data_IF_237727129441
#
_entry.id   IF_237727129441
#
_cell.length_a   1.000
_cell.length_b   1.000
_cell.length_c   1.000
_cell.angle_alpha   90.00
_cell.angle_beta   90.00
_cell.angle_gamma   90.00
#
_symmetry.space_group_name_H-M   'P 1'
#
loop_
_entity.id
_entity.type
_entity.pdbx_description
1 polymer ?
#
# COMPACT_ATOMS: atom_id res chain seq x y z
N UNK A 1 9.47 14.15 -14.08
CA UNK A 1 9.41 14.04 -15.71
C UNK A 1 8.46 14.49 -16.30
N UNK A 2 8.15 15.39 -16.83
CA UNK A 2 6.91 15.98 -17.41
C UNK A 2 6.38 14.43 -19.07
N UNK A 3 5.62 13.92 -19.00
CA UNK A 3 5.06 13.15 -19.81
C UNK A 3 5.13 14.06 -20.97
N UNK A 4 5.78 13.74 -22.38
CA UNK A 4 5.64 14.51 -23.43
C UNK A 4 4.00 14.46 -23.60
N UNK A 5 3.94 16.04 -23.97
CA UNK A 5 1.93 16.06 -25.09
C UNK A 5 1.75 14.53 -25.89
N UNK A 6 2.50 14.35 -26.67
CA UNK A 6 2.54 12.78 -27.30
C UNK A 6 2.40 11.79 -26.62
N UNK A 7 3.26 11.35 -25.76
CA UNK A 7 3.02 10.25 -24.64
C UNK A 7 1.59 10.20 -24.33
N UNK A 8 1.49 11.52 -23.51
CA UNK A 8 0.23 11.57 -22.80
C UNK A 8 -1.51 11.38 -23.95
N UNK A 9 -1.01 12.04 -25.29
CA UNK A 9 -2.20 11.34 -26.19
C UNK A 9 -2.33 10.03 -26.63
N UNK A 10 -0.79 9.65 -26.71
CA UNK A 10 -0.78 7.91 -27.22
C UNK A 10 -1.32 6.87 -25.82
N UNK A 11 -0.92 7.32 -24.64
CA UNK A 11 -1.87 6.54 -23.38
C UNK A 11 -3.42 6.97 -23.41
N UNK A 12 -3.96 8.14 -23.64
CA UNK A 12 -4.88 8.71 -23.38
C UNK A 12 -5.58 7.64 -24.84
N UNK A 13 -5.45 7.95 -25.79
CA UNK A 13 -5.59 7.17 -27.11
C UNK A 13 -5.43 5.78 -26.99
N UNK A 14 -4.82 5.22 -26.22
CA UNK A 14 -4.70 3.48 -26.30
C UNK A 14 -6.17 3.15 -24.67
N UNK A 15 -6.04 3.94 -23.98
CA UNK A 15 -7.34 3.73 -22.67
C UNK A 15 -8.78 3.81 -23.47
N UNK A 16 -9.44 4.36 -24.47
CA UNK A 16 -10.09 4.81 -25.33
C UNK A 16 -10.23 3.88 -26.80
N UNK A 17 -9.92 3.32 -27.35
CA UNK A 17 -9.90 2.82 -28.51
C UNK A 17 -9.71 1.26 -28.40
N UNK A 18 -9.07 0.55 -27.08
CA UNK A 18 -9.93 -0.86 -27.04
C UNK A 18 -10.69 -1.22 -25.87
N UNK A 19 -11.50 -1.40 -26.88
CA UNK A 19 -13.04 -2.46 -25.84
C UNK A 19 -12.26 -3.68 -25.71
N UNK A 20 -12.56 -4.04 -24.10
CA UNK A 20 -12.17 -6.27 -23.80
C UNK A 20 -12.31 -6.40 -25.12
N UNK A 21 -12.07 -7.61 -25.65
CA UNK A 21 -12.16 -8.64 -26.55
C UNK A 21 -13.73 -9.19 -26.23
N UNK A 22 -15.01 -9.04 -27.24
CA UNK A 22 -16.32 -9.64 -26.99
C UNK A 22 -16.06 -11.07 -26.62
N UNK A 23 -16.37 -11.42 -25.16
CA UNK A 23 -16.63 -12.70 -24.82
C UNK A 23 -14.98 -13.11 -23.55
N UNK A 24 -14.47 -12.02 -23.44
CA UNK A 24 -13.12 -11.95 -22.42
C UNK A 24 -13.86 -11.78 -21.07
N UNK A 25 -13.52 -12.40 -20.20
CA UNK A 25 -13.71 -11.95 -18.70
C UNK A 25 -13.85 -10.50 -18.72
N UNK A 26 -12.87 -9.79 -18.88
CA UNK A 26 -12.57 -8.53 -19.24
C UNK A 26 -14.07 -7.66 -19.92
N UNK A 27 -14.59 -8.57 -20.61
CA UNK A 27 -15.75 -8.05 -21.39
C UNK A 27 -17.16 -7.89 -20.81
N UNK A 28 -17.13 -9.27 -19.82
CA UNK A 28 -18.35 -9.55 -19.10
C UNK A 28 -18.37 -8.39 -18.08
N UNK A 29 -16.95 -8.16 -16.99
CA UNK A 29 -16.96 -7.62 -15.69
C UNK A 29 -16.97 -6.33 -16.43
N UNK A 30 -16.66 -5.67 -17.81
CA UNK A 30 -16.82 -4.21 -18.17
C UNK A 30 -18.61 -4.25 -18.30
N UNK A 31 -18.64 -4.85 -18.87
CA UNK A 31 -20.25 -4.68 -18.87
C UNK A 31 -21.23 -5.10 -17.45
N UNK A 32 -20.91 -5.49 -16.85
CA UNK A 32 -21.63 -5.97 -15.62
C UNK A 32 -21.36 -3.92 -14.71
N UNK A 33 -19.95 -3.94 -14.80
CA UNK A 33 -19.16 -2.54 -14.32
C UNK A 33 -20.74 -1.36 -14.89
N UNK A 34 -20.76 -1.78 -16.21
CA UNK A 34 -21.58 -0.07 -16.46
C UNK A 34 -22.56 -0.09 -15.82
N UNK A 35 -23.52 -1.29 -15.27
CA UNK A 35 -24.42 -1.30 -14.67
C UNK A 35 -24.20 -1.09 -13.15
N UNK A 36 -23.34 -0.60 -12.74
CA UNK A 36 -22.82 -0.13 -11.44
C UNK A 36 -23.79 1.11 -10.83
N UNK A 37 -24.15 1.20 -9.67
CA UNK A 37 -25.31 2.70 -9.32
C UNK A 37 -24.13 3.61 -8.96
N UNK A 38 -22.21 3.29 -8.43
CA UNK A 38 -21.36 3.78 -8.08
C UNK A 38 -20.71 4.37 -9.17
N UNK A 39 -20.90 3.98 -10.43
CA UNK A 39 -20.40 4.89 -11.66
C UNK A 39 -20.75 5.48 -12.45
N UNK A 40 -22.46 5.26 -11.93
CA UNK A 40 -23.00 6.74 -12.19
C UNK A 40 -22.91 7.97 -11.74
N UNK A 41 -22.81 7.79 -10.69
CA UNK A 41 -22.47 8.73 -9.83
C UNK A 41 -21.59 9.91 -10.08
N UNK A 42 -21.95 11.72 -9.88
CA UNK A 42 -20.97 12.66 -10.78
C UNK A 42 -19.42 12.01 -9.96
N UNK A 43 -18.47 12.41 -10.60
CA UNK A 43 -16.83 12.04 -10.12
C UNK A 43 -16.58 12.87 -8.48
N UNK A 44 -17.39 13.47 -8.41
CA UNK A 44 -17.16 14.28 -6.73
C UNK A 44 -17.51 13.87 -5.87
N UNK A 45 -19.05 13.28 -6.42
CA UNK A 45 -19.74 12.07 -5.00
C UNK A 45 -18.61 10.66 -5.01
N UNK A 46 -18.35 10.41 -5.91
CA UNK A 46 -17.58 9.27 -6.23
C UNK A 46 -16.22 9.40 -4.90
N UNK A 47 -15.48 10.28 -5.46
CA UNK A 47 -13.74 10.80 -4.97
C UNK A 47 -14.99 10.65 -3.14
N UNK A 48 -15.47 11.68 -3.04
CA UNK A 48 -16.45 11.71 -1.34
C UNK A 48 -16.54 10.46 -0.82
N UNK A 49 -17.04 9.45 -1.34
CA UNK A 49 -17.25 8.17 -0.51
C UNK A 49 -15.81 7.27 -0.84
N UNK A 50 -14.53 7.64 -1.76
CA UNK A 50 -13.76 6.91 -1.64
C UNK A 50 -12.97 7.79 -0.70
N UNK A 51 -12.61 8.94 0.17
CA UNK A 51 -12.32 9.58 0.69
C UNK A 51 -12.95 9.21 2.41
N UNK A 52 -13.90 9.04 2.31
CA UNK A 52 -14.36 8.08 3.48
C UNK A 52 -13.80 6.76 3.67
N UNK A 53 -13.59 5.94 2.81
CA UNK A 53 -13.32 4.27 2.62
C UNK A 53 -12.16 4.46 2.93
N UNK A 54 -10.80 4.85 2.39
CA UNK A 54 -9.81 5.58 2.07
C UNK A 54 -9.00 6.45 3.06
N UNK A 55 -9.61 6.96 3.78
CA UNK A 55 -9.19 6.95 5.15
C UNK A 55 -9.22 6.53 6.43
N UNK A 56 -8.00 5.77 6.96
CA UNK A 56 -8.23 4.62 7.81
C UNK A 56 -6.82 5.29 8.60
N UNK A 57 -6.43 6.15 8.87
CA UNK A 57 -6.25 6.71 9.66
C UNK A 57 -4.75 6.93 9.83
N UNK A 58 -3.76 5.54 9.93
CA UNK A 58 -2.15 5.62 9.77
C UNK A 58 -2.06 4.13 8.61
N UNK A 59 -1.28 4.27 8.32
CA UNK A 59 -0.17 3.23 7.48
C UNK A 59 0.82 3.45 7.72
N UNK A 60 1.52 1.91 8.11
CA UNK A 60 2.75 1.56 8.41
C UNK A 60 3.16 0.49 7.50
N UNK A 61 3.89 0.51 6.91
CA UNK A 61 5.32 0.11 5.86
C UNK A 61 5.82 -1.06 7.22
N UNK A 62 6.10 -2.09 7.03
CA UNK A 62 6.56 -3.43 7.62
C UNK A 62 7.49 -4.28 6.16
N UNK A 63 8.56 -4.92 7.09
CA UNK A 63 9.12 -5.81 5.64
C UNK A 63 9.84 -6.85 6.35
N UNK A 64 9.74 -8.12 6.19
CA UNK A 64 10.16 -9.40 6.58
C UNK A 64 10.63 -10.11 5.85
N UNK A 65 11.80 -10.34 6.50
CA UNK A 65 12.88 -11.51 5.32
C UNK A 65 12.31 -13.01 4.98
N UNK A 66 12.46 -13.34 4.31
CA UNK A 66 11.87 -14.78 3.81
C UNK A 66 12.76 -15.76 4.65
N UNK A 67 11.95 -16.79 5.09
CA UNK A 67 12.14 -17.32 6.19
C UNK A 67 12.17 -19.14 5.70
N UNK A 68 12.75 -19.75 6.20
CA UNK A 68 12.59 -21.78 5.86
C UNK A 68 12.17 -21.98 7.09
N UNK A 69 11.07 -22.78 7.20
CA UNK A 69 10.71 -23.50 7.95
C UNK A 69 10.83 -24.86 7.53
N UNK A 70 11.13 -25.94 8.81
CA UNK A 70 11.59 -27.46 8.62
C UNK A 70 10.00 -27.58 8.71
N UNK A 71 9.68 -28.68 8.00
CA UNK A 71 8.16 -29.55 7.77
C UNK A 71 8.78 -30.68 8.90
N UNK A 72 8.73 -30.77 9.89
CA UNK A 72 8.74 -32.42 10.47
C UNK A 72 7.62 -32.86 10.13
N UNK A 73 7.59 -33.48 8.97
CA UNK A 73 6.01 -34.48 8.38
C UNK A 73 6.81 -35.84 9.01
N UNK A 74 6.32 -36.48 10.62
CA UNK A 74 6.45 -37.40 11.90
C UNK A 74 6.77 -38.79 11.15
N UNK A 75 7.38 -38.99 10.02
CA UNK A 75 7.82 -40.31 9.36
C UNK A 75 8.87 -40.32 10.35
N UNK A 76 8.95 -41.64 10.62
CA UNK A 76 10.00 -42.70 11.50
C UNK A 76 10.85 -43.14 10.01
N UNK A 77 12.12 -42.33 10.45
CA UNK A 77 13.43 -42.46 9.30
C UNK A 77 14.08 -41.71 8.94
N UNK A 78 15.06 -41.85 8.06
CA UNK A 78 16.21 -41.03 7.63
C UNK A 78 15.70 -40.23 6.52
N UNK A 79 14.55 -39.46 6.54
CA UNK A 79 14.36 -38.25 5.51
C UNK A 79 15.07 -37.03 5.69
N UNK A 80 15.05 -36.67 4.32
CA UNK A 80 15.95 -35.56 4.33
C UNK A 80 15.06 -34.60 4.83
N UNK A 81 15.40 -33.42 5.59
CA UNK A 81 14.39 -32.17 6.34
C UNK A 81 14.05 -31.68 5.15
N UNK A 82 12.16 -31.47 5.22
CA UNK A 82 12.03 -30.95 3.79
C UNK A 82 11.20 -29.21 4.45
N UNK A 83 12.13 -28.34 3.87
CA UNK A 83 11.26 -27.08 4.17
C UNK A 83 10.48 -26.11 3.11
N UNK A 84 9.51 -25.60 3.68
CA UNK A 84 8.68 -24.79 3.73
C UNK A 84 9.10 -23.20 3.24
N UNK A 85 9.15 -22.70 2.50
CA UNK A 85 9.17 -21.46 2.15
C UNK A 85 8.45 -20.31 2.03
N UNK A 86 8.44 -19.45 3.46
CA UNK A 86 7.39 -18.70 3.70
C UNK A 86 8.34 -17.19 3.16
N UNK A 87 7.08 -16.82 2.18
CA UNK A 87 7.65 -15.62 1.39
C UNK A 87 7.62 -14.52 2.30
N UNK A 88 9.15 -13.74 1.77
CA UNK A 88 9.08 -12.30 2.60
C UNK A 88 9.10 -10.97 2.04
N UNK A 89 9.10 -9.99 2.14
CA UNK A 89 8.71 -9.09 1.38
C UNK A 89 7.93 -7.78 2.08
N UNK A 90 7.28 -6.75 1.66
CA UNK A 90 6.98 -5.64 2.04
C UNK A 90 5.46 -5.98 2.64
N UNK A 91 5.04 -5.48 3.30
CA UNK A 91 3.89 -5.41 4.35
C UNK A 91 2.82 -4.04 4.21
N UNK A 92 1.29 -3.50 4.63
CA UNK A 92 1.08 -2.57 5.51
C UNK A 92 0.25 -2.81 6.87
N UNK A 93 0.51 -2.19 7.99
CA UNK A 93 0.00 -2.45 8.96
C UNK A 93 -1.30 -1.31 8.38
N UNK A 94 -2.37 -1.32 9.05
CA UNK A 94 -3.19 0.02 9.48
C UNK A 94 -3.05 0.06 10.56
N UNK A 95 -3.22 1.34 11.25
CA UNK A 95 -2.87 2.22 12.60
C UNK A 95 -4.64 2.89 13.00
N UNK A 96 -4.63 3.01 13.89
CA UNK A 96 -5.34 4.11 14.32
C UNK A 96 -4.81 5.31 14.41
N UNK A 97 -5.67 6.48 14.33
CA UNK A 97 -5.01 8.26 13.76
C UNK A 97 -4.14 8.21 14.72
N UNK A 98 -4.59 8.04 16.37
CA UNK A 98 -3.92 8.48 17.43
C UNK A 98 -2.96 7.38 17.98
N UNK A 99 -2.72 6.27 17.50
CA UNK A 99 -1.81 4.71 17.89
C UNK A 99 -0.63 5.35 17.86
N UNK A 100 0.36 5.29 18.25
CA UNK A 100 1.76 5.26 18.29
C UNK A 100 1.99 4.13 17.33
N UNK A 101 2.50 4.63 16.30
CA UNK A 101 3.55 3.64 15.33
C UNK A 101 3.97 2.61 16.28
N UNK A 102 5.33 3.12 16.96
CA UNK A 102 6.24 2.46 17.67
C UNK A 102 5.50 2.14 19.35
N UNK A 103 4.97 1.22 19.33
CA UNK A 103 4.24 1.49 20.98
C UNK A 103 5.53 1.14 22.20
N UNK A 104 5.46 2.15 22.77
CA UNK A 104 7.04 1.86 24.02
C UNK A 104 6.05 0.91 24.88
N UNK A 105 6.82 -0.27 25.39
CA UNK A 105 6.27 -1.28 25.91
C UNK A 105 5.78 -1.14 27.15
N UNK A 106 5.76 -0.06 27.75
CA UNK A 106 5.42 0.36 28.85
C UNK A 106 3.83 0.66 29.21
N UNK A 107 3.30 1.36 27.99
CA UNK A 107 2.44 2.68 28.26
C UNK A 107 0.77 2.55 27.77
N UNK A 108 0.93 0.75 26.61
CA UNK A 108 -0.48 0.26 26.54
C UNK A 108 -1.01 -0.81 26.65
N UNK A 109 -2.16 -1.92 27.12
CA UNK A 109 -2.93 -2.94 26.75
C UNK A 109 -3.07 -3.32 25.77
N UNK A 110 -2.42 -2.58 24.45
CA UNK A 110 -2.35 -3.11 23.04
C UNK A 110 -1.64 -4.68 23.14
N UNK A 111 -2.37 -5.55 21.98
CA UNK A 111 -1.99 -6.47 21.64
C UNK A 111 -0.79 -6.49 21.27
N UNK A 112 -0.38 -7.88 21.99
CA UNK A 112 1.21 -8.26 21.84
C UNK A 112 1.61 -7.37 20.22
N UNK A 113 2.79 -7.26 20.08
CA UNK A 113 3.52 -6.74 18.81
C UNK A 113 4.11 -8.00 18.25
N UNK A 114 3.56 -9.27 18.62
CA UNK A 114 3.67 -10.57 17.79
C UNK A 114 2.06 -10.91 16.63
N UNK A 115 1.16 -10.73 18.03
CA UNK A 115 0.15 -10.90 17.13
C UNK A 115 -0.89 -9.96 16.33
N UNK A 116 0.36 -8.95 16.31
CA UNK A 116 -0.20 -8.01 14.72
C UNK A 116 0.41 -8.41 13.79
N UNK A 117 1.62 -8.60 14.57
CA UNK A 117 2.48 -9.04 12.70
C UNK A 117 2.17 -10.43 12.25
N UNK A 118 1.80 -10.87 13.23
CA UNK A 118 0.49 -12.36 12.75
C UNK A 118 -0.61 -12.03 11.78
N UNK A 119 -1.37 -10.86 12.43
CA UNK A 119 -2.78 -9.88 10.97
C UNK A 119 -2.27 -9.87 10.00
N UNK A 120 -1.00 -8.94 9.92
CA UNK A 120 -0.53 -8.42 8.98
C UNK A 120 0.11 -9.10 7.79
N UNK A 121 0.43 -11.02 8.25
CA UNK A 121 1.10 -11.91 7.92
C UNK A 121 -0.20 -12.60 6.48
N UNK A 122 -1.39 -12.28 6.93
CA UNK A 122 -2.99 -12.29 6.14
C UNK A 122 -3.04 -11.21 4.77
N UNK A 123 -2.46 -10.38 5.71
CA UNK A 123 -2.67 -8.97 4.57
C UNK A 123 -1.71 -8.95 3.72
N UNK A 124 -0.71 -10.06 3.76
CA UNK A 124 0.85 -9.87 2.76
C UNK A 124 0.63 -9.45 1.74
N UNK A 125 -0.27 -9.89 1.07
CA UNK A 125 -0.48 -10.42 -0.79
C UNK A 125 -1.47 -9.33 -1.22
N UNK A 126 -2.47 -8.34 -0.07
CA UNK A 126 -3.01 -7.59 -0.73
C UNK A 126 -2.60 -5.89 -0.06
N UNK A 127 -2.14 -5.94 -1.44
CA UNK A 127 -1.26 -4.14 -1.33
C UNK A 127 -2.20 -2.81 -0.97
N UNK A 128 -2.03 -2.17 -0.67
CA UNK A 128 -2.61 -0.77 -0.45
C UNK A 128 -3.97 -0.74 -1.23
N UNK A 129 -5.10 -0.90 -0.22
CA UNK A 129 -6.60 -0.90 -1.08
C UNK A 129 -6.78 -1.13 -3.04
N UNK A 130 -7.10 -2.32 -2.73
CA UNK A 130 -7.17 -2.95 -3.88
C UNK A 130 -8.75 -2.64 -4.81
N UNK A 131 -8.60 -1.33 -4.90
CA UNK A 131 -9.26 -0.79 -5.78
C UNK A 131 -9.22 -0.74 -7.58
N UNK A 132 -7.63 -1.07 -7.87
CA UNK A 132 -6.93 -1.50 -8.68
C UNK A 132 -7.77 -2.77 -9.39
N UNK A 133 -8.36 -3.69 -8.76
CA UNK A 133 -9.14 -4.69 -9.74
C UNK A 133 -9.97 -4.43 -10.39
N UNK A 134 -11.22 -3.40 -9.74
CA UNK A 134 -12.43 -3.47 -10.33
C UNK A 134 -12.71 -2.71 -11.74
N UNK A 135 -12.34 -1.11 -11.12
CA UNK A 135 -12.00 -0.79 -12.67
C UNK A 135 -10.86 0.37 -12.40
N UNK A 136 -10.95 0.51 -14.11
CA UNK A 136 -9.31 1.63 -14.27
C UNK A 136 -9.56 2.55 -14.53
N UNK A 137 -10.72 3.10 -14.17
CA UNK A 137 -11.13 5.02 -14.31
C UNK A 137 -11.28 5.26 -12.83
N UNK A 138 -11.97 3.93 -12.37
CA UNK A 138 -11.97 4.34 -10.58
C UNK A 138 -10.04 4.21 -9.81
N UNK A 139 -9.37 3.38 -10.45
CA UNK A 139 -8.26 3.21 -10.18
C UNK A 139 -7.62 4.90 -10.32
N UNK A 140 -7.73 5.58 -11.57
CA UNK A 140 -6.97 6.76 -11.53
C UNK A 140 -7.85 7.86 -10.77
N UNK A 141 -8.91 7.76 -10.64
CA UNK A 141 -9.68 8.90 -9.70
C UNK A 141 -9.19 8.53 -8.19
N UNK A 142 -8.56 7.72 -7.87
CA UNK A 142 -8.46 7.16 -6.53
C UNK A 142 -7.09 6.83 -5.90
N UNK A 143 -6.09 6.71 -6.97
CA UNK A 143 -4.96 6.05 -6.71
C UNK A 143 -4.11 6.83 -5.63
N UNK A 144 -4.33 8.26 -5.47
CA UNK A 144 -3.37 9.26 -4.49
C UNK A 144 -4.03 9.23 -3.66
N UNK A 145 -5.13 9.07 -3.14
CA UNK A 145 -6.22 8.91 -2.07
C UNK A 145 -5.37 8.27 -0.70
N UNK A 146 -5.14 7.20 -0.63
CA UNK A 146 -4.77 6.62 0.35
C UNK A 146 -3.29 6.73 0.95
N UNK A 147 -2.37 7.84 -0.25
CA UNK A 147 -1.39 8.51 -0.04
C UNK A 147 -1.27 10.11 1.07
N UNK A 148 -2.33 10.69 0.22
CA UNK A 148 -2.81 11.78 0.83
C UNK A 148 -3.28 12.10 2.04
N UNK A 149 -4.81 10.84 1.96
CA UNK A 149 -5.61 11.13 3.36
C UNK A 149 -5.06 10.20 4.80
N UNK A 150 -3.94 9.54 4.72
CA UNK A 150 -2.91 8.73 5.63
C UNK A 150 -1.94 9.17 6.13
N UNK A 151 -1.68 9.09 7.79
CA UNK A 151 -0.52 9.48 8.08
C UNK A 151 0.37 7.91 7.49
N UNK A 152 1.45 8.43 7.71
CA UNK A 152 2.53 6.94 6.69
C UNK A 152 3.53 6.90 7.99
N UNK A 153 4.03 6.00 7.69
CA UNK A 153 5.54 5.40 8.79
C UNK A 153 5.57 4.14 8.56
N UNK A 154 7.67 4.14 8.77
CA UNK A 154 7.95 2.87 8.50
C UNK A 154 8.43 2.16 9.59
N UNK A 155 8.55 0.77 9.81
CA UNK A 155 8.88 0.05 11.43
C UNK A 155 10.06 0.75 11.26
N UNK A 156 11.14 0.86 10.63
CA UNK A 156 12.46 1.63 10.91
C UNK A 156 12.86 2.18 9.54
N UNK A 157 13.99 2.97 10.08
CA UNK A 157 14.54 3.56 8.49
C UNK A 157 15.28 2.72 7.54
N UNK A 158 15.80 1.78 8.28
CA UNK A 158 16.24 0.44 6.85
C UNK A 158 14.98 0.47 6.31
N UNK A 159 13.97 -0.04 6.75
CA UNK A 159 12.45 -0.58 5.87
C UNK A 159 12.44 0.86 4.95
N UNK A 160 12.54 2.29 5.37
CA UNK A 160 12.07 3.07 4.96
C UNK A 160 13.16 3.44 3.35
N UNK A 161 14.53 3.17 4.18
CA UNK A 161 15.41 3.37 3.04
C UNK A 161 15.52 2.39 2.43
N UNK A 162 14.93 0.82 1.97
CA UNK A 162 15.12 -0.33 1.20
C UNK A 162 13.63 0.00 0.29
N UNK A 163 12.34 0.47 0.96
CA UNK A 163 11.09 0.78 0.16
C UNK A 163 11.50 1.77 -0.81
N UNK A 164 11.66 2.58 -0.72
CA UNK A 164 12.12 4.34 -1.22
C UNK A 164 13.01 3.90 -2.22
N UNK A 165 14.40 3.89 -1.40
CA UNK A 165 15.37 4.31 -2.67
C UNK A 165 15.59 3.08 -2.94
N UNK A 166 16.13 2.03 -2.60
CA UNK A 166 16.48 0.21 -2.97
C UNK A 166 15.55 -0.13 -3.81
N UNK A 167 14.91 -0.22 -3.34
CA UNK A 167 13.75 -1.05 -4.49
C UNK A 167 12.30 -0.52 -5.43
N UNK A 168 12.98 1.10 -4.82
CA UNK A 168 11.70 2.12 -5.25
C UNK A 168 9.93 2.14 -5.63
N UNK A 169 9.50 1.02 -4.98
CA UNK A 169 8.14 0.67 -4.72
C UNK A 169 7.69 1.79 -4.90
N UNK A 170 7.84 3.27 -4.49
CA UNK A 170 6.83 4.38 -4.39
C UNK A 170 6.91 5.16 -5.34
N UNK A 171 6.16 5.23 -6.69
CA UNK A 171 6.07 6.04 -7.93
C UNK A 171 6.28 7.42 -7.37
N UNK A 172 6.88 9.04 -8.31
CA UNK A 172 7.28 10.39 -7.85
C UNK A 172 5.77 10.82 -7.07
N UNK A 173 4.44 10.30 -7.91
CA UNK A 173 3.18 10.93 -7.65
C UNK A 173 2.85 10.93 -6.49
N UNK A 174 3.10 9.39 -6.18
CA UNK A 174 2.37 8.78 -4.62
C UNK A 174 3.40 9.17 -3.55
N UNK A 175 4.82 9.61 -3.81
CA UNK A 175 5.48 10.34 -2.60
C UNK A 175 5.52 11.48 -2.39
N UNK A 176 4.84 12.89 -3.35
CA UNK A 176 4.76 13.83 -3.60
C UNK A 176 2.66 13.81 -3.11
N UNK A 177 2.30 12.78 -3.00
CA UNK A 177 0.65 12.63 -2.28
C UNK A 177 0.98 12.49 -0.77
N UNK A 178 2.34 12.17 -0.39
CA UNK A 178 2.30 12.03 1.37
C UNK A 178 2.39 13.41 1.73
N UNK A 179 1.41 13.37 2.70
CA UNK A 179 1.50 14.88 3.40
C UNK A 179 1.86 14.34 4.88
N UNK A 180 1.26 13.07 5.22
CA UNK A 180 2.05 13.72 6.92
C UNK A 180 2.75 12.06 7.40
N UNK A 181 3.89 12.23 7.69
CA UNK A 181 4.70 11.19 7.80
C UNK A 181 5.51 10.95 9.70
N UNK A 182 4.72 10.24 10.12
CA UNK A 182 5.69 9.62 11.62
C UNK A 182 7.22 9.01 11.32
N UNK A 183 8.09 9.80 11.99
CA UNK A 183 9.44 9.29 11.99
C UNK A 183 9.90 8.95 13.49
N UNK A 184 10.87 7.81 13.40
CA UNK A 184 11.25 8.19 14.75
C UNK A 184 12.64 8.48 15.28
N UNK A 185 13.11 9.45 13.47
CA UNK A 185 14.09 10.25 13.66
C UNK A 185 13.85 11.53 12.88
N UNK A 186 14.96 12.26 13.12
CA UNK A 186 14.83 13.63 12.38
C UNK A 186 15.35 13.15 10.79
N UNK A 187 14.84 13.59 9.87
CA UNK A 187 14.56 12.94 8.37
C UNK A 187 15.76 13.60 7.61
N UNK A 188 16.93 13.08 7.03
CA UNK A 188 17.73 13.81 6.14
C UNK A 188 17.23 14.70 4.65
N UNK A 189 17.88 15.62 4.63
CA UNK A 189 17.32 16.41 3.72
C UNK A 189 17.05 15.68 2.37
N UNK A 190 17.69 14.79 2.10
CA UNK A 190 17.31 13.77 0.85
C UNK A 190 16.52 13.32 1.01
N UNK A 191 16.01 12.26 2.48
CA UNK A 191 14.55 11.90 2.53
C UNK A 191 13.97 12.64 2.17
N UNK A 192 13.82 13.33 2.89
CA UNK A 192 12.69 14.74 2.47
C UNK A 192 12.05 15.03 1.21
N UNK A 193 13.33 15.18 0.47
CA UNK A 193 13.39 15.72 -1.00
C UNK A 193 12.63 14.20 -1.28
N UNK A 194 12.29 13.65 -1.18
CA UNK A 194 12.25 11.76 -1.47
C UNK A 194 10.35 12.44 -1.92
N UNK A 195 10.04 13.21 -0.45
CA UNK A 195 8.23 13.61 -0.30
C UNK A 195 8.13 15.23 -0.73
N UNK A 196 7.92 14.88 -1.84
CA UNK A 196 8.06 16.78 -1.98
C UNK A 196 6.70 17.16 -1.59
N UNK A 197 5.77 16.75 -1.39
CA UNK A 197 4.31 17.20 -0.54
C UNK A 197 4.05 17.03 0.48
N UNK A 198 5.27 16.48 1.76
CA UNK A 198 5.01 16.61 3.20
C UNK A 198 5.00 17.77 4.18
N UNK A 199 4.05 17.81 4.20
CA UNK A 199 3.74 19.16 5.26
C UNK A 199 3.94 19.24 6.37
N UNK A 200 3.83 17.46 7.15
CA UNK A 200 4.04 17.33 8.09
C UNK A 200 5.21 16.63 8.98
N UNK A 201 5.78 16.49 9.74
CA UNK A 201 6.91 15.24 9.98
C UNK A 201 6.64 15.11 11.81
N UNK A 202 5.99 14.36 12.37
CA UNK A 202 5.68 13.80 13.84
C UNK A 202 6.74 12.79 13.91
N UNK A 203 7.68 13.43 14.86
CA UNK A 203 9.17 12.74 15.96
C UNK A 203 8.16 12.16 16.99
N UNK A 204 8.36 10.40 16.98
CA UNK A 204 8.31 10.50 18.53
C UNK A 204 9.07 11.00 19.34
N UNK A 205 8.03 11.76 20.41
CA UNK A 205 8.96 12.16 21.66
C UNK A 205 9.12 11.16 22.36
N UNK A 206 10.57 10.73 22.43
CA UNK A 206 10.43 9.71 23.80
C UNK A 206 10.26 10.12 25.42
#
# INVERSE_FOLDING_TARGET
MQLNKSRQRKIHNKLHKSLPIEGSRESELWNQNTHSPLLRLPPELRNRIYELVLSVGQIQVIFKKYQFRVINNGTIGNSRPTYETLPGGFGCLILDREENPWPTAHLHKSVPPAEREKASIYTWGRGMTLLSPVCRQLYHETVLLPYRLNAWSFRSIAVMDRFLVKERRLPKSHRGAIRVLYSQCVLTAAVEKLFAGLEVVLLDGG
#
